data_IF_746861260105
#
_entry.id   IF_746861260105
#
_cell.length_a   1.000
_cell.length_b   1.000
_cell.length_c   1.000
_cell.angle_alpha   90.00
_cell.angle_beta   90.00
_cell.angle_gamma   90.00
#
_symmetry.space_group_name_H-M   'P 1'
#
loop_
_entity.id
_entity.type
_entity.pdbx_description
1 polymer ?
#
# COMPACT_ATOMS: atom_id res chain seq x y z
N UNK A 1 -116.87 6.03 54.88
CA UNK A 1 -117.40 6.12 56.22
C UNK A 1 -118.95 6.91 55.83
N UNK A 2 -120.26 6.80 55.33
CA UNK A 2 -120.95 7.37 55.07
C UNK A 2 -122.67 6.72 55.18
N UNK A 3 -122.48 5.78 55.83
CA UNK A 3 -123.66 4.92 55.81
C UNK A 3 -124.18 4.57 57.53
N UNK A 4 -123.67 5.16 58.40
CA UNK A 4 -124.41 4.85 59.54
C UNK A 4 -125.08 5.45 60.75
N UNK A 5 -125.81 6.66 60.35
CA UNK A 5 -126.74 7.32 60.77
C UNK A 5 -128.20 7.86 60.21
N UNK A 6 -128.27 6.89 59.24
CA UNK A 6 -129.97 7.23 58.38
C UNK A 6 -130.92 6.43 59.39
N UNK A 7 -130.80 5.76 60.69
CA UNK A 7 -131.56 4.92 61.00
C UNK A 7 -132.44 5.23 62.34
N UNK A 8 -132.80 6.15 62.26
CA UNK A 8 -133.31 7.13 63.63
C UNK A 8 -134.32 7.62 63.34
N UNK A 9 -135.23 7.67 62.37
CA UNK A 9 -136.46 8.99 62.02
C UNK A 9 -137.74 7.91 61.51
N UNK A 10 -138.22 6.41 61.94
CA UNK A 10 -139.56 6.07 61.95
C UNK A 10 -140.29 6.71 62.82
N UNK A 11 -141.45 7.57 63.07
CA UNK A 11 -142.43 7.81 64.22
C UNK A 11 -142.76 6.71 64.27
N UNK A 12 -143.40 6.94 65.54
CA UNK A 12 -144.28 5.52 65.88
C UNK A 12 -145.70 5.63 65.71
N UNK A 13 -146.57 4.77 65.44
CA UNK A 13 -148.37 4.90 64.81
C UNK A 13 -148.62 5.29 65.72
N UNK A 14 -150.09 6.20 65.06
CA UNK A 14 -150.38 7.42 66.35
C UNK A 14 -151.86 6.51 66.91
N UNK A 15 -152.19 7.10 68.34
CA UNK A 15 -153.20 5.83 69.00
C UNK A 15 -154.27 6.02 68.25
N UNK A 16 -155.43 5.08 69.20
CA UNK A 16 -156.83 5.16 67.89
C UNK A 16 -157.80 6.00 68.08
N UNK A 17 -157.30 7.04 68.56
CA UNK A 17 -158.45 8.07 68.68
C UNK A 17 -157.58 9.48 68.21
N UNK A 18 -156.70 9.96 67.09
CA UNK A 18 -156.18 10.66 66.21
C UNK A 18 -157.26 10.91 65.37
N UNK A 19 -157.49 12.20 65.40
CA UNK A 19 -158.22 13.17 64.13
C UNK A 19 -157.34 13.39 62.78
N UNK A 20 -156.07 13.84 63.41
CA UNK A 20 -155.13 14.71 62.43
C UNK A 20 -154.64 13.81 61.15
N UNK A 21 -154.03 14.30 59.71
CA UNK A 21 -153.74 13.70 58.96
C UNK A 21 -152.12 13.24 59.53
N UNK A 22 -152.06 11.92 59.12
CA UNK A 22 -150.22 11.72 59.51
C UNK A 22 -149.51 11.80 58.01
N UNK A 23 -148.27 12.63 58.20
CA UNK A 23 -147.55 13.16 57.11
C UNK A 23 -146.86 11.31 56.70
N UNK A 24 -146.44 11.77 55.62
CA UNK A 24 -145.98 10.43 54.93
C UNK A 24 -144.03 10.47 54.92
N UNK A 25 -143.73 9.68 55.33
CA UNK A 25 -141.65 9.43 55.62
C UNK A 25 -140.92 10.39 54.17
N UNK A 26 -140.51 11.47 54.83
CA UNK A 26 -139.40 12.19 53.71
C UNK A 26 -138.49 11.18 53.16
N UNK A 27 -138.31 11.12 52.06
CA UNK A 27 -137.16 10.51 51.05
C UNK A 27 -135.70 11.34 51.59
N UNK A 28 -134.71 10.19 51.88
CA UNK A 28 -133.64 10.83 51.95
C UNK A 28 -132.54 12.05 51.96
N UNK A 29 -133.15 13.41 52.03
CA UNK A 29 -133.15 14.47 52.31
C UNK A 29 -134.08 15.23 52.56
N UNK A 30 -134.08 15.88 53.52
CA UNK A 30 -135.80 16.33 54.15
C UNK A 30 -135.74 17.97 53.75
N UNK A 31 -136.39 18.16 53.17
CA UNK A 31 -136.08 19.82 52.83
C UNK A 31 -137.00 20.80 54.03
N UNK A 32 -136.29 22.09 53.98
CA UNK A 32 -136.67 22.54 55.17
C UNK A 32 -138.25 22.67 55.76
N UNK A 33 -139.26 22.75 54.42
CA UNK A 33 -140.50 22.38 54.97
C UNK A 33 -141.03 21.17 55.42
N UNK A 34 -140.39 19.87 55.37
CA UNK A 34 -140.63 18.43 55.73
C UNK A 34 -140.33 18.61 57.21
N UNK A 35 -139.18 19.56 57.33
CA UNK A 35 -138.49 19.64 58.99
C UNK A 35 -139.71 20.02 59.74
N UNK A 36 -140.02 21.65 59.01
CA UNK A 36 -140.83 22.33 59.83
C UNK A 36 -142.97 21.41 60.19
N UNK A 37 -142.96 20.51 59.45
CA UNK A 37 -143.95 19.84 59.01
C UNK A 37 -144.06 18.76 60.09
N UNK A 38 -142.83 17.56 59.97
CA UNK A 38 -142.57 17.00 61.60
C UNK A 38 -142.46 17.28 62.46
N UNK A 39 -142.03 18.61 62.92
CA UNK A 39 -142.02 19.32 64.02
C UNK A 39 -143.49 19.62 64.51
N UNK A 40 -144.30 20.54 63.41
CA UNK A 40 -145.83 20.27 63.83
C UNK A 40 -146.39 19.48 64.07
N UNK A 41 -146.11 17.91 63.30
CA UNK A 41 -147.20 17.11 63.67
C UNK A 41 -146.34 16.61 65.10
N UNK A 42 -145.39 16.39 65.91
CA UNK A 42 -144.55 16.17 66.77
C UNK A 42 -145.16 17.18 68.35
N UNK A 43 -145.78 18.41 67.63
CA UNK A 43 -146.21 19.03 69.09
C UNK A 43 -147.50 18.63 69.11
N UNK A 44 -148.26 18.35 67.72
CA UNK A 44 -149.66 18.14 67.86
C UNK A 44 -149.94 16.55 68.60
N UNK A 45 -149.02 15.88 68.16
CA UNK A 45 -148.77 14.64 68.86
C UNK A 45 -148.82 14.89 70.51
N UNK A 46 -147.71 15.54 70.82
CA UNK A 46 -147.61 16.31 72.33
C UNK A 46 -148.75 16.55 72.85
N UNK A 47 -149.51 17.53 71.90
CA UNK A 47 -150.86 17.78 72.70
C UNK A 47 -152.00 17.24 72.63
N UNK A 48 -151.91 16.19 71.82
CA UNK A 48 -152.94 15.05 71.56
C UNK A 48 -152.97 14.20 73.08
N UNK A 49 -151.50 13.76 73.63
CA UNK A 49 -151.16 13.05 74.41
C UNK A 49 -151.42 13.70 75.70
N UNK A 50 -151.21 15.26 75.74
CA UNK A 50 -151.75 16.05 77.44
C UNK A 50 -153.44 16.45 77.15
N UNK A 51 -153.87 15.74 76.38
CA UNK A 51 -155.34 15.81 76.34
C UNK A 51 -155.87 14.64 76.19
N UNK A 52 -155.07 13.26 76.65
CA UNK A 52 -155.40 12.43 76.77
C UNK A 52 -154.96 11.83 78.27
N UNK A 53 -154.44 12.33 79.12
CA UNK A 53 -153.75 12.14 80.40
C UNK A 53 -154.41 13.31 81.72
N UNK A 54 -155.69 14.27 80.51
CA UNK A 54 -156.69 14.42 81.53
C UNK A 54 -157.60 14.15 81.69
N UNK A 55 -158.39 13.09 80.84
CA UNK A 55 -159.26 12.00 81.26
C UNK A 55 -159.05 10.97 81.69
N UNK A 56 -158.41 10.51 82.55
CA UNK A 56 -158.16 9.33 83.33
C UNK A 56 -158.02 9.22 84.76
N UNK A 57 -157.94 10.79 85.56
CA UNK A 57 -158.62 10.38 87.21
C UNK A 57 -159.45 12.22 87.14
N UNK A 58 -160.47 11.97 87.33
CA UNK A 58 -161.82 12.67 88.06
C UNK A 58 -162.91 13.59 86.91
N UNK A 59 -163.95 13.07 87.05
CA UNK A 59 -164.79 13.78 87.17
C UNK A 59 -165.94 13.82 87.97
N UNK A 60 -166.65 14.97 88.55
CA UNK A 60 -167.92 15.03 88.88
C UNK A 60 -168.70 14.66 89.90
N UNK A 61 -168.75 15.48 91.21
CA UNK A 61 -170.11 15.60 91.42
C UNK A 61 -170.54 17.24 92.26
N UNK A 62 -170.80 18.23 91.41
CA UNK A 62 -172.72 18.17 91.48
C UNK A 62 -172.89 19.20 92.27
N UNK A 63 -172.94 20.49 92.12
CA UNK A 63 -174.21 21.17 92.55
C UNK A 63 -174.92 21.53 93.79
N UNK A 64 -175.52 22.86 93.86
CA UNK A 64 -176.48 23.45 94.88
C UNK A 64 -176.04 23.81 95.93
N UNK A 65 -175.79 24.88 96.52
CA UNK A 65 -177.02 25.63 97.15
C UNK A 65 -177.21 27.01 96.99
N UNK A 66 -177.49 28.04 96.82
CA UNK A 66 -177.62 29.71 96.80
C UNK A 66 -176.87 30.64 97.98
N UNK A 67 -176.27 31.47 97.47
CA UNK A 67 -176.45 33.24 97.97
C UNK A 67 -175.49 32.89 99.38
N UNK A 68 -175.48 34.11 100.17
CA UNK A 68 -174.56 35.40 99.43
C UNK A 68 -173.47 36.09 100.43
N UNK A 69 -172.52 36.39 99.73
CA UNK A 69 -171.66 37.72 100.54
C UNK A 69 -170.18 37.24 100.76
N UNK A 70 -168.98 37.99 100.97
CA UNK A 70 -167.87 38.26 100.97
C UNK A 70 -166.83 37.07 100.75
N UNK A 71 -166.59 36.85 99.17
CA UNK A 71 -165.27 36.64 98.92
C UNK A 71 -164.15 37.79 98.35
N UNK A 72 -163.21 38.04 99.14
CA UNK A 72 -162.58 39.49 98.62
C UNK A 72 -161.16 38.92 99.63
N UNK A 73 -161.13 37.93 100.47
CA UNK A 73 -160.16 37.65 101.66
C UNK A 73 -159.00 36.85 100.93
N UNK A 74 -159.78 35.66 100.48
CA UNK A 74 -159.19 34.47 100.05
C UNK A 74 -158.44 33.55 98.76
N UNK A 75 -158.47 34.50 97.57
CA UNK A 75 -157.83 34.61 96.26
C UNK A 75 -156.59 35.24 96.05
N UNK A 76 -156.17 35.70 97.00
CA UNK A 76 -154.74 36.79 97.18
C UNK A 76 -153.76 35.98 97.73
N UNK A 77 -154.03 34.90 98.26
CA UNK A 77 -152.75 34.41 99.01
C UNK A 77 -152.65 32.69 98.67
N UNK A 78 -153.49 32.24 97.73
CA UNK A 78 -152.92 30.94 97.14
C UNK A 78 -151.81 31.44 95.91
N UNK A 79 -152.16 32.38 95.27
CA UNK A 79 -151.28 33.26 94.49
C UNK A 79 -149.80 33.27 94.62
N UNK A 80 -149.83 34.03 96.00
CA UNK A 80 -148.13 34.21 96.32
C UNK A 80 -147.22 32.82 96.52
N UNK A 81 -148.02 31.46 96.86
CA UNK A 81 -146.92 30.56 97.41
C UNK A 81 -146.50 29.60 96.33
N UNK A 82 -147.75 29.65 95.35
CA UNK A 82 -147.12 28.69 94.30
C UNK A 82 -146.15 29.44 93.30
N UNK A 83 -146.05 30.55 92.72
CA UNK A 83 -145.19 31.48 92.63
C UNK A 83 -143.44 31.39 92.92
N UNK A 84 -143.00 31.19 94.10
CA UNK A 84 -142.18 31.28 94.64
C UNK A 84 -141.64 30.34 95.06
N UNK A 85 -142.03 29.19 94.82
CA UNK A 85 -141.49 27.62 95.39
C UNK A 85 -140.64 27.42 93.57
N UNK A 86 -141.91 27.38 92.36
CA UNK A 86 -140.97 27.04 91.42
C UNK A 86 -139.91 27.49 90.89
N UNK A 87 -140.16 29.09 91.23
CA UNK A 87 -138.78 29.95 90.82
C UNK A 87 -137.64 29.43 91.67
N UNK A 88 -137.04 29.23 93.19
CA UNK A 88 -136.28 28.61 93.74
C UNK A 88 -135.67 27.46 92.94
N UNK A 89 -136.45 26.59 92.88
CA UNK A 89 -135.97 24.91 92.43
C UNK A 89 -135.30 24.94 90.61
N UNK A 90 -136.34 26.50 89.96
CA UNK A 90 -135.27 26.21 88.57
C UNK A 90 -134.19 27.06 88.71
N UNK A 91 -133.84 27.71 89.95
CA UNK A 91 -132.60 28.34 90.04
C UNK A 91 -131.61 27.85 90.48
N UNK A 92 -131.77 26.84 91.32
CA UNK A 92 -131.20 25.66 92.00
C UNK A 92 -130.63 24.35 90.72
N UNK A 93 -131.38 24.14 90.27
CA UNK A 93 -131.19 23.22 88.95
C UNK A 93 -130.26 23.64 87.86
N UNK A 94 -130.46 25.48 87.44
CA UNK A 94 -129.49 25.89 86.80
C UNK A 94 -128.60 26.27 87.48
N UNK A 95 -128.19 26.20 88.43
CA UNK A 95 -126.68 25.98 89.39
C UNK A 95 -125.79 25.03 89.33
N UNK A 96 -127.08 23.86 89.41
CA UNK A 96 -125.63 22.68 90.07
C UNK A 96 -125.37 21.83 87.99
N UNK A 97 -126.56 22.59 87.22
CA UNK A 97 -126.02 22.28 85.62
C UNK A 97 -124.52 22.99 85.16
N UNK A 98 -125.02 24.41 85.88
CA UNK A 98 -123.84 24.97 85.69
C UNK A 98 -122.16 24.60 86.16
N UNK A 99 -122.57 24.60 87.54
CA UNK A 99 -121.29 23.83 88.02
C UNK A 99 -120.48 22.22 87.76
N UNK A 100 -121.80 21.33 86.82
CA UNK A 100 -121.52 20.29 86.55
C UNK A 100 -120.51 20.46 84.97
N UNK A 101 -121.51 21.67 84.37
CA UNK A 101 -120.75 21.59 83.33
C UNK A 101 -119.19 22.45 83.18
N UNK A 102 -118.84 23.14 84.19
CA UNK A 102 -117.79 23.66 84.50
C UNK A 102 -116.61 22.60 85.19
N UNK A 103 -116.84 22.10 85.81
CA UNK A 103 -116.24 20.68 86.22
C UNK A 103 -116.24 19.86 84.66
N UNK A 104 -117.07 19.57 84.17
CA UNK A 104 -116.42 19.23 82.63
C UNK A 104 -115.57 19.33 82.03
N UNK A 105 -115.78 21.06 81.47
CA UNK A 105 -114.66 22.22 80.78
C UNK A 105 -113.44 21.91 81.48
N UNK A 106 -113.80 22.14 82.92
CA UNK A 106 -112.00 21.97 83.78
C UNK A 106 -111.56 20.59 83.01
N UNK A 107 -112.28 19.40 83.67
CA UNK A 107 -112.01 18.17 83.26
C UNK A 107 -111.15 17.95 81.96
N UNK A 108 -111.88 18.90 80.36
CA UNK A 108 -111.16 18.95 79.18
C UNK A 108 -110.56 19.29 79.18
N UNK A 109 -110.19 20.63 79.20
CA UNK A 109 -109.07 21.65 79.68
C UNK A 109 -107.67 20.70 79.91
N UNK A 110 -108.01 20.14 81.34
CA UNK A 110 -106.94 19.02 81.67
C UNK A 110 -106.45 17.46 80.75
N UNK A 111 -107.30 17.73 80.02
CA UNK A 111 -107.13 16.26 78.90
C UNK A 111 -106.32 16.85 77.74
N UNK A 112 -106.97 18.12 77.63
CA UNK A 112 -106.18 18.19 76.57
C UNK A 112 -104.85 19.14 76.91
N UNK A 113 -104.87 19.32 77.19
CA UNK A 113 -103.04 19.53 78.39
C UNK A 113 -102.38 18.68 77.87
N UNK A 114 -102.89 17.61 78.80
CA UNK A 114 -102.09 16.36 78.69
C UNK A 114 -101.76 15.58 77.42
N UNK A 115 -102.50 15.69 76.48
CA UNK A 115 -102.65 15.45 75.47
C UNK A 115 -101.68 16.33 74.37
N UNK A 116 -101.36 17.34 74.55
CA UNK A 116 -100.70 18.31 73.90
C UNK A 116 -99.31 18.06 74.61
N UNK A 117 -98.90 17.81 75.94
CA UNK A 117 -97.78 17.48 76.67
C UNK A 117 -97.21 15.97 75.93
N UNK A 118 -98.04 15.25 75.59
CA UNK A 118 -97.89 13.96 74.84
C UNK A 118 -97.08 13.99 73.73
N UNK A 119 -98.06 15.19 72.75
CA UNK A 119 -97.57 15.55 71.03
C UNK A 119 -96.49 16.22 70.99
N UNK A 120 -96.41 17.20 72.03
CA UNK A 120 -94.76 17.76 72.25
C UNK A 120 -93.64 16.70 72.52
N UNK A 121 -94.16 16.07 73.45
CA UNK A 121 -92.63 14.93 73.78
C UNK A 121 -92.52 13.99 72.69
N UNK A 122 -93.57 13.68 72.48
CA UNK A 122 -93.24 12.77 70.90
C UNK A 122 -93.15 13.69 69.35
N UNK A 123 -92.91 15.20 69.52
CA UNK A 123 -92.02 15.90 68.41
C UNK A 123 -90.85 16.04 68.90
N UNK A 124 -90.43 16.24 70.05
CA UNK A 124 -89.14 16.03 70.65
C UNK A 124 -88.49 14.86 70.28
N UNK A 125 -89.11 13.75 70.71
CA UNK A 125 -88.85 12.58 69.80
C UNK A 125 -88.33 12.63 68.40
N UNK A 126 -89.51 13.06 67.75
CA UNK A 126 -89.02 13.21 66.19
C UNK A 126 -87.76 13.91 65.97
N UNK A 127 -87.38 14.84 66.67
CA UNK A 127 -86.48 15.88 66.50
C UNK A 127 -85.36 15.69 66.50
N UNK A 128 -85.26 14.70 67.86
CA UNK A 128 -83.63 14.07 68.24
C UNK A 128 -83.70 12.75 67.27
N UNK A 129 -84.17 12.10 66.45
CA UNK A 129 -84.31 11.10 65.14
C UNK A 129 -83.72 12.03 64.02
N UNK A 130 -84.23 13.21 63.61
CA UNK A 130 -84.22 14.25 62.95
C UNK A 130 -82.34 14.27 63.14
N UNK A 131 -82.54 15.02 64.15
CA UNK A 131 -80.75 15.42 64.72
C UNK A 131 -79.76 14.20 64.25
N UNK A 132 -80.32 13.14 64.73
CA UNK A 132 -79.24 11.67 64.78
C UNK A 132 -79.34 11.52 63.19
N UNK A 133 -80.19 11.39 62.11
CA UNK A 133 -80.25 11.19 60.75
C UNK A 133 -79.37 12.48 60.47
N UNK A 134 -79.36 13.84 60.70
CA UNK A 134 -78.34 14.36 59.98
C UNK A 134 -76.73 14.86 60.61
N UNK A 135 -76.76 14.35 61.58
CA UNK A 135 -75.61 13.72 62.02
C UNK A 135 -74.56 12.49 61.31
N UNK A 136 -75.32 11.07 60.98
CA UNK A 136 -75.21 10.42 60.20
C UNK A 136 -74.78 10.91 58.50
N UNK A 137 -75.83 11.71 57.69
CA UNK A 137 -75.61 12.24 56.97
C UNK A 137 -74.54 12.91 56.76
N UNK A 138 -73.94 14.20 57.27
CA UNK A 138 -72.65 14.93 57.80
C UNK A 138 -71.41 13.67 57.62
N UNK A 139 -71.47 12.13 58.40
CA UNK A 139 -70.49 11.95 58.47
C UNK A 139 -70.27 10.88 57.06
N UNK A 140 -71.59 10.67 56.46
CA UNK A 140 -71.27 9.96 55.23
C UNK A 140 -70.85 11.40 54.25
N UNK A 141 -70.94 12.48 54.14
CA UNK A 141 -70.73 13.35 53.23
C UNK A 141 -69.16 13.62 53.40
N UNK A 142 -69.11 13.57 54.89
CA UNK A 142 -67.28 13.35 54.96
C UNK A 142 -66.47 12.47 54.70
N UNK A 143 -67.17 10.98 55.09
CA UNK A 143 -66.57 9.86 54.01
C UNK A 143 -66.45 9.59 52.75
N UNK A 144 -67.11 10.75 51.79
CA UNK A 144 -67.27 10.72 50.18
C UNK A 144 -66.28 11.81 50.19
N UNK A 145 -65.94 13.00 51.02
CA UNK A 145 -65.20 13.90 50.79
C UNK A 145 -64.03 13.37 50.55
N UNK A 146 -63.37 12.44 51.52
CA UNK A 146 -62.60 11.30 52.20
C UNK A 146 -62.50 10.54 50.74
N UNK A 147 -63.18 9.94 50.08
CA UNK A 147 -63.15 8.89 48.97
C UNK A 147 -62.78 9.24 47.79
N UNK A 148 -63.44 10.84 47.27
CA UNK A 148 -63.29 11.71 46.21
C UNK A 148 -61.73 12.55 46.52
N UNK A 149 -61.00 13.02 47.48
CA UNK A 149 -59.63 13.37 47.62
C UNK A 149 -58.70 11.95 47.68
N UNK A 150 -58.92 10.58 47.69
CA UNK A 150 -58.30 9.39 47.37
C UNK A 150 -58.31 9.34 45.93
N UNK A 151 -59.20 9.46 45.30
CA UNK A 151 -59.27 9.48 43.74
C UNK A 151 -58.94 10.50 42.73
N UNK A 152 -58.34 11.86 43.67
CA UNK A 152 -57.69 12.72 43.40
C UNK A 152 -56.18 12.05 42.94
N UNK A 153 -55.54 12.01 44.20
CA UNK A 153 -54.73 11.66 44.87
C UNK A 153 -54.00 9.77 43.82
N UNK A 154 -55.25 9.27 43.31
CA UNK A 154 -55.11 8.27 42.34
C UNK A 154 -54.75 8.62 40.72
N UNK A 155 -55.38 9.49 40.60
CA UNK A 155 -55.83 10.66 39.36
C UNK A 155 -54.20 11.22 38.93
N UNK A 156 -53.35 11.85 40.24
CA UNK A 156 -52.07 12.22 39.88
C UNK A 156 -50.74 11.17 40.14
N UNK A 157 -51.29 10.34 40.89
CA UNK A 157 -50.55 8.89 40.55
C UNK A 157 -50.46 8.40 38.88
N UNK A 158 -51.70 8.39 38.31
CA UNK A 158 -51.58 7.73 36.90
C UNK A 158 -50.92 8.96 36.07
N UNK A 159 -51.25 10.25 36.16
CA UNK A 159 -50.81 11.13 35.39
C UNK A 159 -49.01 10.97 35.63
N UNK A 160 -48.42 10.75 36.80
CA UNK A 160 -46.99 10.66 36.62
C UNK A 160 -46.32 9.40 36.53
N UNK A 161 -47.01 8.27 36.05
CA UNK A 161 -46.91 7.10 35.55
C UNK A 161 -46.70 7.48 34.32
N UNK A 162 -47.83 8.21 33.42
CA UNK A 162 -48.06 8.41 31.89
C UNK A 162 -46.81 9.27 31.77
N UNK A 163 -46.40 10.76 32.41
CA UNK A 163 -45.11 11.23 32.47
C UNK A 163 -43.79 10.38 32.28
N UNK A 164 -44.09 9.14 32.86
CA UNK A 164 -42.49 8.02 33.30
C UNK A 164 -42.34 7.42 31.90
N UNK A 165 -43.77 7.20 31.18
CA UNK A 165 -43.72 6.23 30.26
C UNK A 165 -43.76 7.37 28.96
N UNK A 166 -43.72 8.55 28.94
CA UNK A 166 -43.54 9.29 27.98
C UNK A 166 -41.71 9.43 27.43
N UNK A 167 -41.29 10.16 28.80
CA UNK A 167 -39.38 10.38 28.71
C UNK A 167 -39.15 8.66 28.78
N UNK A 168 -39.96 7.43 29.04
CA UNK A 168 -39.22 5.87 28.52
C UNK A 168 -39.13 5.90 27.08
N UNK A 169 -40.04 6.56 26.26
CA UNK A 169 -40.40 6.40 24.92
C UNK A 169 -39.68 7.80 24.15
N UNK A 170 -39.62 8.15 24.75
CA UNK A 170 -38.36 9.22 24.15
C UNK A 170 -37.15 9.15 24.57
N UNK A 171 -36.30 8.09 25.26
CA UNK A 171 -35.56 7.59 25.75
C UNK A 171 -34.80 6.38 24.67
N UNK A 172 -36.41 5.76 24.46
CA UNK A 172 -36.08 4.47 23.03
C UNK A 172 -35.74 5.21 21.78
N UNK A 173 -36.62 6.20 21.80
CA UNK A 173 -36.20 6.64 20.52
C UNK A 173 -35.03 7.64 19.91
N UNK A 174 -34.29 7.80 21.27
CA UNK A 174 -33.19 8.32 21.41
C UNK A 174 -31.86 7.26 21.31
N UNK A 175 -32.29 6.26 21.57
CA UNK A 175 -31.68 4.77 21.43
C UNK A 175 -31.62 4.19 20.00
N UNK A 176 -32.79 3.80 19.34
CA UNK A 176 -32.85 3.92 18.18
C UNK A 176 -31.98 4.61 17.12
N UNK A 177 -32.05 6.36 17.20
CA UNK A 177 -31.32 6.75 16.68
C UNK A 177 -29.86 6.62 16.70
N UNK A 178 -29.28 6.57 17.57
CA UNK A 178 -28.47 6.12 18.06
C UNK A 178 -27.50 4.67 17.19
N UNK A 179 -28.52 3.63 17.22
CA UNK A 179 -28.38 2.47 16.70
C UNK A 179 -28.18 2.56 15.36
N UNK A 180 -29.01 3.30 14.00
CA UNK A 180 -28.85 3.98 13.24
C UNK A 180 -27.60 4.90 12.58
N UNK A 181 -27.26 5.63 13.19
CA UNK A 181 -25.64 6.28 13.33
C UNK A 181 -24.46 5.30 13.40
N UNK A 182 -25.19 4.25 14.49
CA UNK A 182 -23.77 3.46 14.74
C UNK A 182 -23.88 2.14 13.36
N UNK A 183 -24.87 1.85 12.72
CA UNK A 183 -24.86 1.14 11.41
C UNK A 183 -24.46 2.16 10.32
N UNK A 184 -25.22 3.01 10.27
CA UNK A 184 -24.31 4.27 8.95
C UNK A 184 -23.03 4.06 9.16
N UNK A 185 -22.01 4.50 10.28
CA UNK A 185 -20.60 4.59 10.99
C UNK A 185 -19.90 2.70 10.48
N UNK A 186 -21.02 1.70 10.87
CA UNK A 186 -20.41 0.49 10.31
C UNK A 186 -20.59 0.36 8.87
N UNK A 187 -21.22 0.90 8.29
CA UNK A 187 -21.22 0.66 6.23
C UNK A 187 -20.12 1.64 5.89
N UNK A 188 -19.92 2.83 6.45
CA UNK A 188 -18.93 3.57 6.35
C UNK A 188 -16.98 2.92 6.25
N UNK A 189 -17.29 1.99 7.46
CA UNK A 189 -16.14 1.29 7.59
C UNK A 189 -15.68 0.30 6.51
N UNK A 190 -17.03 -0.58 6.28
CA UNK A 190 -17.08 -1.80 5.57
C UNK A 190 -16.32 -0.86 4.23
N UNK A 191 -17.02 0.33 3.50
CA UNK A 191 -16.40 0.93 1.99
C UNK A 191 -15.33 0.83 2.23
N UNK A 192 -14.39 2.03 3.80
CA UNK A 192 -13.64 1.51 3.41
C UNK A 192 -12.49 0.76 3.80
N UNK A 193 -12.81 -0.54 4.31
CA UNK A 193 -12.16 -1.64 4.33
C UNK A 193 -11.83 -2.36 2.92
N UNK A 194 -13.19 -2.35 2.20
CA UNK A 194 -13.06 -2.84 1.14
C UNK A 194 -12.54 -1.92 -0.19
N UNK A 195 -11.85 -1.08 0.03
CA UNK A 195 -11.13 0.26 -0.86
C UNK A 195 -9.72 -0.08 -0.82
N UNK A 196 -9.44 -0.02 0.65
CA UNK A 196 -8.19 -0.67 1.38
C UNK A 196 -7.71 -2.14 0.78
N UNK A 197 -8.17 -2.91 0.78
CA UNK A 197 -8.04 -4.27 0.64
C UNK A 197 -7.82 -4.33 -0.94
N UNK A 198 -8.28 -3.71 -2.15
CA UNK A 198 -8.33 -3.30 -3.22
C UNK A 198 -7.43 -2.89 -3.62
N UNK A 199 -6.93 -1.60 -3.17
CA UNK A 199 -5.72 -0.95 -3.17
C UNK A 199 -4.81 -1.53 -3.02
N UNK A 200 -4.66 -2.61 -1.68
CA UNK A 200 -3.16 -3.19 -1.36
C UNK A 200 -3.08 -4.26 -2.20
N UNK A 201 -4.40 -4.80 -2.94
CA UNK A 201 -4.19 -6.04 -3.69
C UNK A 201 -3.79 -5.54 -5.01
N UNK A 202 -3.95 -4.69 -5.71
CA UNK A 202 -3.43 -3.67 -6.64
C UNK A 202 -1.65 -3.50 -6.44
N UNK A 203 -1.38 -2.94 -5.26
CA UNK A 203 0.01 -2.81 -4.91
C UNK A 203 0.83 -3.86 -4.76
N UNK A 204 0.10 -5.01 -4.77
CA UNK A 204 0.85 -5.91 -3.99
C UNK A 204 0.85 -6.85 -5.81
N UNK A 205 0.16 -7.12 -6.68
CA UNK A 205 0.44 -7.60 -7.80
C UNK A 205 1.69 -6.49 -8.90
N UNK A 206 1.43 -4.97 -8.59
CA UNK A 206 2.71 -4.60 -8.78
C UNK A 206 3.85 -4.81 -9.00
N UNK A 207 3.95 -4.97 -6.98
CA UNK A 207 5.26 -5.67 -7.00
C UNK A 207 5.56 -7.21 -7.32
N UNK A 208 4.53 -7.78 -7.34
CA UNK A 208 5.07 -8.91 -7.55
C UNK A 208 5.11 -9.10 -9.45
N UNK A 209 4.55 -8.31 -10.11
CA UNK A 209 5.20 -8.20 -11.60
C UNK A 209 6.30 -7.16 -11.85
N UNK A 210 7.23 -6.44 -10.68
CA UNK A 210 8.33 -5.83 -10.83
C UNK A 210 9.15 -6.73 -10.43
N UNK A 211 8.86 -7.47 -9.36
CA UNK A 211 9.88 -8.93 -9.02
C UNK A 211 10.12 -10.19 -9.92
N UNK A 212 9.33 -10.09 -10.66
CA UNK A 212 9.26 -10.99 -11.68
C UNK A 212 10.12 -10.97 -12.80
N UNK A 213 10.21 -8.92 -13.31
CA UNK A 213 11.03 -8.49 -14.08
C UNK A 213 12.55 -8.02 -13.85
N UNK A 214 12.70 -7.82 -12.29
CA UNK A 214 13.72 -7.56 -11.34
C UNK A 214 14.42 -9.37 -12.00
N UNK A 215 14.00 -10.57 -11.53
CA UNK A 215 14.17 -11.86 -11.76
C UNK A 215 14.64 -12.27 -12.71
N UNK A 216 14.16 -11.74 -13.66
CA UNK A 216 14.53 -12.36 -15.46
C UNK A 216 15.73 -11.27 -15.60
N UNK A 217 15.58 -10.11 -15.45
CA UNK A 217 16.67 -9.20 -15.86
C UNK A 217 18.03 -9.51 -15.09
N UNK A 218 18.20 -9.98 -13.47
CA UNK A 218 19.03 -10.86 -13.10
C UNK A 218 19.48 -12.23 -13.41
N UNK A 219 18.91 -13.03 -13.83
CA UNK A 219 19.08 -13.89 -15.02
C UNK A 219 19.68 -13.70 -16.26
N UNK A 220 19.61 -12.32 -16.78
CA UNK A 220 19.93 -12.39 -18.04
C UNK A 220 21.69 -11.74 -18.22
N UNK A 221 21.64 -11.19 -16.84
CA UNK A 221 22.70 -10.90 -16.43
C UNK A 221 23.91 -11.60 -16.09
N UNK A 222 23.26 -12.56 -15.39
CA UNK A 222 23.77 -13.37 -14.78
C UNK A 222 24.30 -14.74 -16.00
N UNK A 223 23.79 -14.72 -16.99
CA UNK A 223 23.81 -15.51 -18.32
C UNK A 223 25.15 -14.79 -18.93
N UNK A 224 24.68 -13.32 -18.77
CA UNK A 224 26.38 -12.52 -19.33
C UNK A 224 27.85 -12.19 -19.04
N UNK A 225 27.36 -12.42 -17.50
CA UNK A 225 28.55 -12.55 -16.68
C UNK A 225 29.37 -14.15 -16.93
N UNK A 226 28.72 -15.21 -17.43
CA UNK A 226 29.13 -16.35 -17.70
C UNK A 226 29.45 -17.06 -18.82
N UNK A 227 28.81 -16.19 -20.17
CA UNK A 227 29.83 -15.57 -21.34
C UNK A 227 30.98 -14.72 -21.56
N UNK A 228 31.01 -13.84 -20.40
CA UNK A 228 31.92 -13.05 -20.28
C UNK A 228 32.92 -13.96 -19.21
N UNK A 229 32.88 -14.96 -18.54
CA UNK A 229 34.04 -15.86 -17.98
C UNK A 229 34.51 -17.01 -19.18
N UNK A 230 33.94 -17.41 -20.00
CA UNK A 230 34.27 -18.28 -20.85
C UNK A 230 34.88 -17.94 -21.80
N UNK A 231 34.77 -16.25 -22.34
CA UNK A 231 35.90 -15.62 -22.97
C UNK A 231 37.16 -15.28 -22.13
N UNK A 232 36.97 -14.92 -21.14
CA UNK A 232 38.29 -14.25 -20.49
C UNK A 232 39.08 -15.88 -19.93
N UNK A 233 38.40 -17.10 -19.86
CA UNK A 233 39.34 -18.17 -19.86
C UNK A 233 40.02 -18.76 -20.90
N UNK A 234 39.25 -18.51 -22.25
CA UNK A 234 40.05 -18.46 -23.40
C UNK A 234 40.70 -17.62 -23.74
N UNK A 235 40.62 -16.57 -23.76
CA UNK A 235 41.84 -15.73 -23.39
C UNK A 235 43.01 -15.89 -22.94
N UNK A 236 43.04 -16.26 -21.60
CA UNK A 236 43.80 -16.77 -20.53
C UNK A 236 44.31 -17.54 -21.44
N UNK A 237 43.70 -18.74 -21.84
CA UNK A 237 44.18 -20.17 -22.54
C UNK A 237 44.96 -19.25 -24.14
N UNK A 238 45.33 -18.34 -24.52
CA UNK A 238 45.74 -18.07 -25.87
C UNK A 238 47.02 -17.36 -25.11
N UNK A 239 46.79 -16.22 -23.50
CA UNK A 239 48.13 -15.33 -23.48
C UNK A 239 48.98 -16.56 -23.21
N UNK A 240 48.79 -17.73 -22.25
CA UNK A 240 49.61 -18.43 -21.77
C UNK A 240 50.46 -19.16 -23.14
N UNK A 241 49.27 -19.96 -24.12
CA UNK A 241 50.06 -20.19 -25.61
C UNK A 241 50.91 -19.14 -26.00
N UNK A 242 51.01 -17.56 -25.95
CA UNK A 242 51.74 -16.79 -26.67
C UNK A 242 53.42 -16.81 -25.49
N UNK A 243 52.98 -16.79 -24.06
CA UNK A 243 54.11 -16.55 -23.18
C UNK A 243 55.46 -17.87 -23.71
N UNK A 244 54.44 -18.96 -23.82
CA UNK A 244 55.20 -20.79 -24.51
C UNK A 244 56.11 -19.86 -25.59
N UNK A 245 55.61 -19.74 -26.84
CA UNK A 245 56.23 -19.02 -27.94
C UNK A 245 57.03 -18.18 -27.60
N UNK A 246 57.21 -17.15 -26.82
CA UNK A 246 58.03 -15.82 -26.32
C UNK A 246 59.08 -16.28 -26.23
N UNK A 247 58.96 -17.56 -25.17
CA UNK A 247 59.85 -18.00 -24.27
C UNK A 247 60.66 -18.89 -25.34
N UNK A 248 60.05 -19.82 -26.21
CA UNK A 248 60.95 -20.72 -27.61
C UNK A 248 61.64 -19.49 -28.22
N UNK A 249 61.31 -18.25 -28.69
CA UNK A 249 61.88 -17.30 -29.67
C UNK A 249 63.32 -17.16 -28.96
N UNK A 250 62.95 -16.33 -27.59
CA UNK A 250 64.06 -15.82 -26.78
C UNK A 250 65.41 -17.19 -26.74
N UNK A 251 64.79 -18.11 -26.64
CA UNK A 251 65.94 -19.46 -26.42
C UNK A 251 66.87 -19.16 -27.99
N UNK A 252 65.86 -19.33 -29.00
CA UNK A 252 66.57 -18.86 -30.32
C UNK A 252 67.02 -18.12 -30.68
N UNK A 253 66.89 -17.07 -30.39
CA UNK A 253 67.79 -15.68 -30.22
C UNK A 253 68.92 -15.89 -29.65
N UNK A 254 68.58 -16.38 -28.37
CA UNK A 254 70.50 -16.38 -27.78
C UNK A 254 71.28 -17.54 -28.52
N UNK A 255 70.70 -18.93 -29.19
CA UNK A 255 71.41 -19.58 -29.73
C UNK A 255 71.84 -19.02 -30.99
N UNK A 256 71.29 -18.19 -31.69
CA UNK A 256 71.67 -17.05 -33.05
C UNK A 256 72.93 -16.07 -32.57
N UNK A 257 72.57 -15.61 -31.06
CA UNK A 257 73.70 -14.52 -30.56
C UNK A 257 74.92 -15.45 -30.68
N UNK A 258 74.35 -16.65 -29.68
CA UNK A 258 76.41 -17.55 -29.87
C UNK A 258 76.98 -17.75 -31.29
N UNK A 259 75.87 -18.17 -32.53
CA UNK A 259 76.36 -18.73 -33.38
C UNK A 259 77.51 -17.38 -34.31
N UNK A 260 76.26 -16.26 -34.07
CA UNK A 260 76.92 -14.85 -34.60
C UNK A 260 78.28 -14.77 -33.81
N UNK A 261 78.54 -14.77 -32.61
CA UNK A 261 80.06 -14.91 -31.65
C UNK A 261 81.05 -15.59 -32.19
N UNK A 262 80.55 -17.18 -32.33
CA UNK A 262 81.16 -18.29 -32.63
C UNK A 262 81.95 -17.57 -34.60
N UNK A 263 81.13 -17.17 -35.37
CA UNK A 263 81.46 -16.58 -36.32
C UNK A 263 82.39 -15.37 -36.85
N UNK A 264 81.98 -14.60 -35.59
CA UNK A 264 83.11 -13.62 -35.42
C UNK A 264 84.52 -13.58 -35.11
N UNK A 265 85.02 -15.05 -34.08
CA UNK A 265 85.88 -15.92 -33.38
C UNK A 265 86.61 -16.03 -35.23
N UNK A 266 85.76 -16.79 -35.57
CA UNK A 266 85.82 -17.38 -36.78
C UNK A 266 86.63 -16.49 -38.01
N UNK A 267 86.09 -15.36 -38.28
CA UNK A 267 86.30 -14.17 -38.72
C UNK A 267 87.52 -13.94 -38.70
N UNK A 268 88.56 -13.83 -37.13
CA UNK A 268 89.24 -13.19 -36.97
C UNK A 268 90.52 -14.45 -36.93
N UNK A 269 90.16 -15.53 -36.68
CA UNK A 269 90.94 -16.95 -36.82
C UNK A 269 91.59 -16.45 -38.03
N UNK A 270 90.43 -16.94 -39.41
CA UNK A 270 90.89 -17.14 -40.90
C UNK A 270 91.20 -15.31 -41.57
N UNK A 271 91.16 -14.32 -41.28
CA UNK A 271 92.01 -12.78 -41.43
C UNK A 271 93.64 -13.35 -40.44
N UNK A 272 93.74 -13.79 -39.20
CA UNK A 272 95.14 -13.87 -39.00
C UNK A 272 96.04 -14.93 -39.89
N UNK A 273 95.42 -16.16 -40.29
CA UNK A 273 96.00 -17.31 -40.76
C UNK A 273 95.80 -16.72 -42.20
N UNK A 274 95.46 -15.89 -42.88
CA UNK A 274 95.57 -15.70 -44.17
C UNK A 274 96.97 -14.88 -44.62
N UNK A 275 96.92 -13.54 -43.27
CA UNK A 275 98.42 -13.08 -42.89
C UNK A 275 99.40 -13.39 -42.61
N UNK A 276 99.73 -14.62 -41.93
CA UNK A 276 100.61 -15.43 -41.77
C UNK A 276 101.07 -16.07 -43.11
N UNK A 277 100.02 -16.71 -44.02
CA UNK A 277 100.68 -17.42 -45.38
C UNK A 277 100.52 -16.43 -46.08
N UNK A 278 100.24 -15.16 -46.08
CA UNK A 278 100.51 -14.12 -46.75
C UNK A 278 101.84 -13.68 -46.86
N UNK A 279 102.45 -14.00 -45.79
CA UNK A 279 103.91 -13.39 -44.69
C UNK A 279 104.52 -14.10 -45.62
N UNK A 280 104.64 -15.72 -45.54
CA UNK A 280 105.06 -17.18 -45.66
C UNK A 280 105.15 -16.73 -47.21
N UNK A 281 104.05 -16.12 -48.13
CA UNK A 281 104.29 -16.34 -49.84
C UNK A 281 105.23 -15.20 -50.12
N UNK A 282 104.94 -14.41 -49.57
CA UNK A 282 106.12 -13.38 -49.60
C UNK A 282 107.42 -13.24 -49.38
N UNK A 283 107.96 -14.03 -48.24
CA UNK A 283 109.66 -14.74 -48.29
C UNK A 283 109.90 -15.56 -49.29
N UNK A 284 108.63 -16.97 -49.35
CA UNK A 284 108.88 -17.46 -50.71
C UNK A 284 109.47 -16.71 -51.80
N UNK A 285 108.42 -15.93 -52.09
CA UNK A 285 108.59 -14.92 -53.48
C UNK A 285 110.17 -14.37 -53.41
N UNK A 286 110.67 -13.74 -52.52
CA UNK A 286 111.73 -13.35 -52.02
C UNK A 286 112.94 -14.55 -52.06
N UNK A 287 112.60 -15.18 -51.40
CA UNK A 287 114.03 -16.35 -52.06
C UNK A 287 113.88 -16.88 -53.47
N UNK A 288 112.62 -17.13 -54.11
CA UNK A 288 113.09 -17.63 -55.33
C UNK A 288 113.47 -16.06 -56.46
N UNK A 289 112.91 -15.23 -56.14
CA UNK A 289 113.91 -14.25 -56.69
C UNK A 289 115.69 -14.08 -56.40
N UNK A 290 115.97 -14.47 -55.19
CA UNK A 290 117.49 -14.89 -54.77
C UNK A 290 118.27 -15.85 -55.63
N UNK A 291 117.01 -16.51 -55.53
CA UNK A 291 117.38 -18.07 -56.34
C UNK A 291 118.06 -17.75 -57.87
N UNK A 292 116.68 -17.14 -58.31
CA UNK A 292 116.83 -16.54 -59.48
C UNK A 292 118.07 -15.90 -60.40
N UNK A 293 118.48 -15.01 -59.42
CA UNK A 293 119.84 -14.27 -59.23
C UNK A 293 121.06 -14.96 -59.59
N UNK A 294 120.82 -15.52 -58.08
CA UNK A 294 121.90 -16.61 -58.29
C UNK A 294 121.81 -17.71 -59.29
N UNK A 295 120.92 -18.29 -59.84
CA UNK A 295 121.11 -19.04 -60.74
C UNK A 295 121.96 -18.33 -62.34
N UNK A 296 121.04 -17.15 -62.83
CA UNK A 296 121.13 -16.71 -63.30
C UNK A 296 123.22 -16.03 -63.78
N UNK A 297 123.50 -15.66 -62.51
CA UNK A 297 124.58 -15.56 -62.11
C UNK A 297 126.01 -16.92 -62.14
N UNK A 298 125.27 -18.02 -61.88
CA UNK A 298 125.55 -19.55 -62.21
C UNK A 298 126.31 -19.67 -63.43
N UNK A 299 124.88 -19.46 -64.27
CA UNK A 299 124.98 -19.72 -65.78
C UNK A 299 125.70 -19.01 -66.63
N UNK A 300 125.90 -17.59 -66.14
CA UNK A 300 127.10 -16.85 -66.93
C UNK A 300 128.01 -16.98 -66.79
N UNK A 301 128.98 -17.26 -65.48
CA UNK A 301 130.04 -17.90 -64.75
C UNK A 301 130.17 -19.16 -65.19
N UNK A 302 129.42 -20.50 -65.84
CA UNK A 302 129.35 -21.31 -66.19
C UNK A 302 129.33 -21.26 -68.20
N UNK A 303 128.95 -20.07 -68.63
CA UNK A 303 129.54 -19.87 -70.10
C UNK A 303 130.60 -18.98 -70.34
N UNK A 304 130.93 -18.50 -69.23
CA UNK A 304 132.50 -17.80 -69.12
C UNK A 304 133.69 -19.32 -69.12
N UNK A 305 133.13 -19.80 -68.25
CA UNK A 305 134.10 -20.88 -67.81
C UNK A 305 134.00 -21.80 -68.86
N UNK A 306 133.67 -21.94 -70.18
CA UNK A 306 132.96 -23.20 -70.97
C UNK A 306 133.93 -22.51 -72.21
N UNK A 307 133.66 -21.31 -72.08
CA UNK A 307 134.39 -20.17 -73.64
C UNK A 307 136.35 -20.15 -72.56
N UNK A 308 136.27 -20.07 -71.50
CA UNK A 308 137.90 -19.99 -71.25
C UNK A 308 138.32 -21.45 -71.54
N UNK A 309 138.06 -22.32 -71.03
CA UNK A 309 138.42 -23.74 -71.30
C UNK A 309 138.70 -23.78 -72.83
N UNK A 310 137.82 -23.77 -73.74
CA UNK A 310 137.94 -23.67 -75.16
C UNK A 310 138.82 -23.11 -75.32
N UNK A 311 139.52 -21.76 -75.19
CA UNK A 311 140.26 -21.24 -75.38
C UNK A 311 141.99 -21.44 -74.95
N UNK A 312 142.01 -21.81 -73.24
CA UNK A 312 143.29 -22.75 -73.21
C UNK A 312 143.04 -23.90 -74.15
N UNK A 313 142.48 -24.76 -74.61
CA UNK A 313 142.36 -25.70 -75.58
C UNK A 313 142.99 -25.57 -76.73
N UNK A 314 142.99 -24.18 -77.43
CA UNK A 314 143.18 -23.48 -79.00
C UNK A 314 144.35 -23.16 -79.04
N UNK A 315 144.77 -22.70 -77.41
CA UNK A 315 145.94 -22.12 -77.71
C UNK A 315 147.36 -23.44 -77.04
N UNK A 316 147.15 -24.30 -76.37
CA UNK A 316 147.76 -25.88 -76.42
C UNK A 316 147.91 -26.67 -78.08
N UNK A 317 147.14 -26.10 -78.83
CA UNK A 317 147.03 -27.03 -80.05
C UNK A 317 148.10 -26.21 -80.86
N UNK A 318 149.31 -26.14 -81.05
CA UNK A 318 150.59 -25.39 -81.50
C UNK A 318 150.71 -26.31 -82.94
N UNK A 319 149.93 -27.51 -83.65
CA UNK A 319 149.64 -28.25 -84.86
C UNK A 319 148.93 -29.20 -84.68
N UNK A 320 147.05 -28.58 -84.27
CA UNK A 320 146.23 -29.03 -84.81
C UNK A 320 144.87 -28.86 -84.78
N UNK A 321 143.41 -29.88 -84.72
CA UNK A 321 142.41 -28.83 -85.40
C UNK A 321 141.87 -28.06 -84.47
N UNK A 322 141.49 -26.33 -84.28
CA UNK A 322 141.01 -25.22 -83.35
C UNK A 322 139.44 -25.86 -83.03
N UNK A 323 139.24 -25.78 -81.88
CA UNK A 323 137.45 -26.43 -81.89
C UNK A 323 137.15 -25.25 -81.77
N UNK A 324 135.57 -25.27 -82.36
CA UNK A 324 134.69 -24.04 -82.30
C UNK A 324 134.61 -23.19 -80.66
N UNK A 325 134.80 -22.07 -81.33
CA UNK A 325 134.06 -21.38 -79.82
C UNK A 325 132.81 -20.70 -80.31
N UNK A 326 131.89 -20.86 -79.43
CA UNK A 326 130.89 -19.88 -79.56
C UNK A 326 130.55 -18.24 -79.81
N UNK A 327 130.13 -18.04 -80.21
CA UNK A 327 129.82 -16.37 -79.64
C UNK A 327 129.05 -16.30 -78.45
N UNK A 328 128.96 -14.29 -78.01
CA UNK A 328 128.69 -14.37 -77.29
C UNK A 328 127.08 -14.99 -76.52
N UNK A 329 125.77 -15.55 -77.28
CA UNK A 329 125.03 -15.54 -77.26
C UNK A 329 125.14 -17.27 -77.40
N UNK A 330 126.45 -18.15 -77.16
CA UNK A 330 126.54 -19.58 -77.54
C UNK A 330 126.19 -20.38 -78.35
N UNK A 331 125.94 -19.37 -79.74
CA UNK A 331 125.67 -20.41 -80.79
C UNK A 331 127.44 -20.35 -81.29
N UNK A 332 127.01 -22.07 -82.02
CA UNK A 332 128.39 -22.60 -82.23
C UNK A 332 128.69 -21.85 -84.06
N UNK A 333 129.92 -21.77 -84.24
CA UNK A 333 130.38 -21.45 -85.62
C UNK A 333 129.58 -22.24 -87.19
N UNK A 334 129.80 -23.81 -86.48
CA UNK A 334 129.12 -24.60 -87.21
C UNK A 334 127.05 -23.82 -87.60
N UNK A 335 126.56 -23.35 -86.64
CA UNK A 335 125.68 -23.01 -86.97
C UNK A 335 125.38 -21.34 -88.20
N UNK A 336 126.21 -21.03 -89.13
CA UNK A 336 126.74 -20.06 -89.46
C UNK A 336 125.34 -20.05 -90.70
N UNK A 337 124.87 -19.08 -90.82
CA UNK A 337 124.04 -19.02 -92.44
C UNK A 337 125.25 -18.57 -93.75
N UNK A 338 125.99 -18.88 -93.62
CA UNK A 338 126.86 -19.09 -95.02
C UNK A 338 128.05 -20.23 -94.90
N UNK A 339 128.18 -20.49 -96.20
CA UNK A 339 129.29 -21.26 -96.41
C UNK A 339 130.65 -21.05 -96.26
N UNK A 340 131.01 -20.88 -94.83
CA UNK A 340 132.02 -20.40 -94.29
C UNK A 340 132.64 -21.54 -93.82
N UNK A 341 134.62 -21.27 -94.24
CA UNK A 341 135.02 -22.72 -94.56
C UNK A 341 135.32 -22.39 -92.75
N UNK A 342 135.14 -23.78 -91.87
CA UNK A 342 135.80 -23.87 -90.66
C UNK A 342 137.06 -23.36 -90.14
N UNK A 343 137.25 -22.39 -89.40
CA UNK A 343 138.31 -22.13 -88.90
C UNK A 343 139.24 -23.23 -87.85
N UNK A 344 139.90 -24.09 -88.43
CA UNK A 344 140.45 -25.19 -88.05
C UNK A 344 142.18 -25.47 -87.82
N UNK A 345 142.81 -24.14 -88.22
CA UNK A 345 144.03 -24.14 -88.19
C UNK A 345 144.59 -22.84 -88.41
N UNK A 346 145.72 -22.36 -88.16
CA UNK A 346 146.43 -21.41 -88.09
C UNK A 346 146.37 -20.75 -89.51
N UNK A 347 146.82 -21.42 -90.26
CA UNK A 347 146.97 -21.41 -92.05
C UNK A 347 145.29 -21.12 -92.51
N UNK A 348 144.30 -21.35 -91.97
CA UNK A 348 143.07 -21.45 -92.02
C UNK A 348 142.63 -19.16 -92.57
N UNK A 349 143.48 -19.06 -91.50
CA UNK A 349 143.16 -17.27 -91.79
C UNK A 349 143.48 -16.79 -92.85
N UNK A 350 144.58 -17.33 -93.55
CA UNK A 350 145.17 -16.71 -94.52
C UNK A 350 144.68 -16.98 -95.62
N UNK A 351 143.78 -18.03 -95.85
CA UNK A 351 143.13 -18.77 -97.09
C UNK A 351 141.51 -18.08 -97.05
N UNK A 352 141.22 -17.48 -96.17
CA UNK A 352 139.93 -16.58 -95.97
C UNK A 352 139.76 -15.36 -97.25
N UNK A 353 138.97 -15.58 -97.76
CA UNK A 353 138.27 -14.20 -98.56
C UNK A 353 137.94 -12.80 -97.61
N UNK A 354 137.86 -11.46 -98.19
CA UNK A 354 137.55 -10.72 -97.74
C UNK A 354 135.97 -10.67 -97.13
N UNK A 355 135.23 -10.85 -97.60
CA UNK A 355 133.92 -11.24 -97.13
C UNK A 355 134.01 -12.20 -95.71
N UNK A 356 134.64 -13.33 -95.84
CA UNK A 356 134.51 -14.43 -95.34
C UNK A 356 134.92 -14.08 -93.43
N UNK A 357 136.39 -13.01 -93.83
CA UNK A 357 136.21 -12.61 -92.09
C UNK A 357 135.27 -11.63 -91.89
N UNK A 358 134.59 -10.76 -92.72
CA UNK A 358 133.45 -10.09 -92.41
C UNK A 358 132.67 -11.04 -91.25
N UNK A 359 132.34 -11.90 -92.20
CA UNK A 359 130.92 -12.70 -91.58
C UNK A 359 131.50 -13.30 -90.30
N UNK A 360 132.54 -13.45 -89.88
CA UNK A 360 132.90 -14.15 -88.71
C UNK A 360 133.21 -12.88 -87.36
N UNK A 361 133.91 -11.70 -88.05
CA UNK A 361 133.36 -10.69 -87.28
C UNK A 361 131.90 -10.35 -87.14
N UNK A 362 131.30 -9.76 -86.95
CA UNK A 362 129.80 -10.14 -87.16
C UNK A 362 129.28 -11.05 -86.29
N UNK A 363 129.19 -12.46 -86.58
CA UNK A 363 128.75 -13.85 -86.33
C UNK A 363 129.31 -13.72 -84.63
N UNK A 364 130.74 -13.36 -84.17
CA UNK A 364 131.45 -12.97 -82.82
C UNK A 364 130.84 -11.79 -81.79
N UNK A 365 130.60 -10.99 -82.57
CA UNK A 365 130.21 -9.15 -82.27
C UNK A 365 131.98 -9.20 -82.04
N UNK A 366 132.73 -9.39 -82.53
CA UNK A 366 133.93 -8.51 -82.50
C UNK A 366 134.27 -6.81 -82.74
N UNK A 367 133.85 -6.13 -82.03
CA UNK A 367 134.30 -4.68 -82.91
C UNK A 367 134.91 -4.96 -83.59
N UNK A 368 134.83 -3.99 -85.02
CA UNK A 368 135.70 -3.73 -85.88
C UNK A 368 136.86 -2.67 -85.66
N UNK A 369 138.32 -3.65 -85.05
CA UNK A 369 139.47 -2.84 -84.37
C UNK A 369 139.67 -1.18 -85.25
N UNK A 370 139.33 -1.26 -86.40
CA UNK A 370 139.37 0.15 -86.95
C UNK A 370 138.00 0.43 -87.69
N UNK A 371 137.57 1.80 -87.91
CA UNK A 371 136.71 2.07 -88.39
C UNK A 371 137.32 2.44 -89.96
N UNK A 372 136.20 2.62 -91.16
CA UNK A 372 136.55 3.10 -92.65
C UNK A 372 137.08 4.93 -92.58
N UNK A 373 136.45 5.18 -91.02
CA UNK A 373 136.99 6.79 -91.33
C UNK A 373 138.40 6.71 -91.07
N UNK A 374 139.46 5.56 -90.58
CA UNK A 374 140.49 5.58 -90.11
C UNK A 374 141.56 5.43 -91.29
N UNK A 375 141.29 6.13 -92.64
CA UNK A 375 142.04 5.73 -93.69
C UNK A 375 143.73 6.32 -93.79
N UNK A 376 143.79 7.84 -92.49
CA UNK A 376 144.44 8.56 -92.43
C UNK A 376 146.17 7.94 -91.91
N UNK A 377 145.84 6.52 -91.47
CA UNK A 377 147.19 6.15 -90.11
C UNK A 377 147.86 5.19 -90.64
N UNK A 378 147.48 5.16 -92.33
CA UNK A 378 148.47 4.39 -93.03
C UNK A 378 149.38 4.56 -93.88
N UNK A 379 150.80 3.72 -93.79
CA UNK A 379 151.84 4.91 -94.58
C UNK A 379 152.12 4.74 -96.12
N UNK A 380 150.97 4.36 -96.57
CA UNK A 380 150.63 4.02 -98.38
C UNK A 380 149.36 3.74 -98.96
N UNK A 381 148.62 4.31 -99.95
CA UNK A 381 146.87 4.55 -99.89
C UNK A 381 146.97 3.05 -100.85
N UNK A 382 147.78 2.44 -101.04
CA UNK A 382 147.84 1.71 -102.17
C UNK A 382 147.70 -0.04 -101.41
N UNK A 383 147.85 0.05 -100.03
CA UNK A 383 147.78 -1.50 -99.32
C UNK A 383 147.23 -1.41 -98.37
N UNK A 384 145.98 -0.15 -98.26
CA UNK A 384 144.73 -0.05 -96.71
C UNK A 384 144.18 -1.13 -97.19
N UNK A 385 143.62 -1.85 -98.19
CA UNK A 385 142.77 -2.98 -97.85
C UNK A 385 143.30 -4.14 -97.84
N UNK A 386 144.31 -4.07 -97.22
CA UNK A 386 145.51 -5.50 -97.13
C UNK A 386 145.50 -5.12 -95.70
N UNK A 387 145.96 -4.19 -95.10
CA UNK A 387 146.32 -3.79 -93.61
C UNK A 387 144.90 -3.53 -93.16
N UNK A 388 143.97 -3.13 -93.17
CA UNK A 388 142.84 -3.49 -92.33
C UNK A 388 141.86 -4.45 -92.25
N UNK A 389 142.71 -5.77 -93.51
CA UNK A 389 142.43 -7.26 -93.22
C UNK A 389 143.00 -7.70 -92.32
N UNK A 390 144.06 -7.41 -92.57
CA UNK A 390 145.22 -8.03 -91.65
C UNK A 390 144.85 -7.65 -89.71
N UNK A 391 144.47 -6.91 -89.69
CA UNK A 391 144.09 -6.56 -88.62
C UNK A 391 142.49 -6.90 -87.99
N UNK A 392 141.50 -7.00 -89.08
CA UNK A 392 140.46 -7.85 -88.36
C UNK A 392 140.91 -9.74 -88.83
N UNK A 393 142.30 -9.84 -89.53
CA UNK A 393 142.35 -10.96 -88.87
C UNK A 393 143.08 -11.10 -87.89
N UNK A 394 143.88 -10.28 -87.31
CA UNK A 394 144.55 -10.48 -86.05
C UNK A 394 143.32 -10.37 -85.28
N UNK A 395 142.10 -9.48 -85.11
CA UNK A 395 141.23 -9.15 -83.82
C UNK A 395 140.26 -10.70 -83.66
N UNK A 396 140.45 -11.18 -84.95
CA UNK A 396 139.32 -12.43 -85.34
C UNK A 396 140.30 -13.52 -84.32
N UNK A 397 141.30 -13.59 -84.73
CA UNK A 397 142.40 -14.45 -83.85
C UNK A 397 142.72 -14.29 -82.54
N UNK A 398 142.87 -13.05 -82.11
CA UNK A 398 142.75 -12.74 -80.64
C UNK A 398 141.81 -13.19 -80.29
N UNK A 399 140.54 -12.89 -80.59
CA UNK A 399 139.00 -13.35 -79.97
C UNK A 399 139.18 -15.25 -79.82
N UNK A 400 139.82 -16.00 -81.08
CA UNK A 400 140.08 -17.20 -80.92
C UNK A 400 140.63 -17.70 -80.27
N UNK A 401 142.15 -16.87 -80.06
CA UNK A 401 143.38 -17.79 -79.54
C UNK A 401 143.59 -17.43 -78.00
N UNK A 402 143.42 -16.16 -77.73
CA UNK A 402 143.37 -15.42 -76.43
C UNK A 402 142.45 -15.93 -75.59
N UNK A 403 142.60 -16.84 -74.30
CA UNK A 403 141.67 -16.50 -73.46
C UNK A 403 141.51 -15.29 -72.65
N UNK A 404 140.10 -15.47 -72.50
CA UNK A 404 139.71 -14.28 -71.76
C UNK A 404 139.76 -14.90 -70.10
#
# INVERSE_FOLDING_TARGET
MSQAMTTVLLPPPPPEHFSGVVPAAPANSPTLPDLINAILYYQQLGLSCYQALIRQDYPNDVSNIQSPGTEAGLAEKIASMVSKDVKAELNRSLTEAKEDMNTRFTLLDKRMDEQFKKVDEQFKGVDERFNKIDERFNKIDERFKGVDERFDKIDERFKGVDERFDKIDERFKGVDERFDKIDERFQDVDKRIEKLSADTGSQLRDIVHRLETQETQSNKASQFVREANEKLDTVSSQITKFEETTRELDLSVNNLQNNRDIVAIVKQVVATEIRDVKEKVSQIDQRLGTMQTALADTQQRLKQSQRTQRLQLNHLALRGPWISIPNEEGVDPTQMPHDLPLLREHGSLNNLSREQIRQYILFYGIPPGRTRSEKSQFANTENWSTDYLEAMKKSLMLYITTPV
#
